data_IF_210217693632
#
_entry.id   IF_210217693632
#
_cell.length_a   1.000
_cell.length_b   1.000
_cell.length_c   1.000
_cell.angle_alpha   90.00
_cell.angle_beta   90.00
_cell.angle_gamma   90.00
#
_symmetry.space_group_name_H-M   'P 1'
#
loop_
_entity.id
_entity.type
_entity.pdbx_description
1 polymer ?
#
# COMPACT_ATOMS: atom_id res chain seq x y z
N UNK A 1 -3.11 2.69 -20.69
CA UNK A 1 -1.66 2.47 -21.48
C UNK A 1 -1.41 0.46 -21.27
N UNK A 2 -0.71 0.00 -22.25
CA UNK A 2 -0.28 -1.15 -22.04
C UNK A 2 1.55 -1.40 -21.97
N UNK A 3 1.35 -2.22 -21.33
CA UNK A 3 2.77 -2.76 -20.96
C UNK A 3 3.47 -3.73 -22.08
N UNK A 4 4.54 -3.25 -22.57
CA UNK A 4 5.17 -3.81 -24.02
C UNK A 4 6.11 -4.98 -23.29
N UNK A 5 5.90 -5.67 -21.80
CA UNK A 5 6.73 -6.35 -21.39
C UNK A 5 6.04 -6.93 -20.51
N UNK A 6 5.96 -8.52 -20.16
CA UNK A 6 5.05 -9.48 -19.03
C UNK A 6 4.81 -8.53 -17.73
N UNK A 7 3.31 -8.03 -17.55
CA UNK A 7 3.08 -7.70 -16.38
C UNK A 7 3.77 -8.42 -15.05
N UNK A 8 3.85 -9.07 -14.72
CA UNK A 8 4.78 -9.87 -14.10
C UNK A 8 6.28 -9.54 -13.48
N UNK A 9 6.83 -8.95 -14.83
CA UNK A 9 8.15 -8.42 -14.54
C UNK A 9 8.58 -6.98 -14.34
N UNK A 10 6.91 -6.36 -14.32
CA UNK A 10 7.24 -4.97 -13.69
C UNK A 10 7.18 -4.87 -11.94
N UNK A 11 7.65 -5.65 -11.51
CA UNK A 11 7.09 -5.51 -10.00
C UNK A 11 5.93 -4.99 -9.64
N UNK A 12 6.06 -5.23 -7.85
CA UNK A 12 4.96 -4.65 -7.44
C UNK A 12 5.35 -4.76 -6.14
N UNK A 13 6.17 -3.72 -5.48
CA UNK A 13 6.98 -3.25 -4.49
C UNK A 13 7.57 -2.09 -4.09
N UNK A 14 7.17 -1.76 -2.76
CA UNK A 14 7.34 -0.12 -2.53
C UNK A 14 9.02 -0.57 -2.06
N UNK A 15 9.63 0.76 -3.13
CA UNK A 15 10.85 1.21 -3.00
C UNK A 15 10.83 2.41 -2.12
N UNK A 16 11.97 2.78 -1.22
CA UNK A 16 12.12 4.06 -0.50
C UNK A 16 13.43 4.60 -1.14
N UNK A 17 13.31 5.87 -0.95
CA UNK A 17 14.78 6.43 -1.37
C UNK A 17 15.01 6.26 -3.08
N UNK A 18 13.88 6.70 -3.77
CA UNK A 18 13.92 6.30 -5.31
C UNK A 18 13.67 7.73 -5.88
N UNK A 19 15.18 7.97 -6.63
CA UNK A 19 15.26 9.27 -7.09
C UNK A 19 14.11 9.36 -8.57
N UNK A 20 13.47 10.37 -9.08
CA UNK A 20 12.87 10.90 -10.26
C UNK A 20 14.12 10.50 -10.64
N UNK A 21 13.92 9.77 -12.39
CA UNK A 21 14.93 9.57 -13.45
C UNK A 21 14.13 9.59 -14.57
N UNK A 22 14.77 9.96 -15.94
CA UNK A 22 14.43 10.37 -17.04
C UNK A 22 14.42 9.18 -17.84
N UNK A 23 13.06 9.47 -18.61
CA UNK A 23 12.55 8.00 -19.13
C UNK A 23 11.72 8.30 -20.22
N UNK A 24 10.89 7.77 -20.93
CA UNK A 24 10.13 8.16 -22.07
C UNK A 24 9.87 9.82 -21.95
N UNK A 25 10.17 9.89 -24.01
CA UNK A 25 9.99 11.35 -24.50
C UNK A 25 11.18 12.30 -23.70
N UNK A 26 12.13 11.75 -22.95
CA UNK A 26 13.49 12.45 -22.08
C UNK A 26 12.22 13.08 -20.43
N UNK A 27 11.09 13.04 -20.56
CA UNK A 27 10.62 13.55 -19.32
C UNK A 27 11.22 12.78 -18.05
N UNK A 28 11.39 13.32 -17.21
CA UNK A 28 11.73 12.98 -15.52
C UNK A 28 10.47 12.38 -14.57
N UNK A 29 10.71 11.17 -14.46
CA UNK A 29 9.21 10.28 -13.82
C UNK A 29 9.80 9.94 -12.53
N UNK A 30 8.44 9.81 -11.71
CA UNK A 30 8.33 9.62 -10.30
C UNK A 30 9.31 10.51 -8.97
N UNK A 31 9.20 11.96 -9.59
CA UNK A 31 9.86 13.15 -8.91
C UNK A 31 8.35 13.77 -7.86
N UNK A 32 7.30 12.98 -7.86
CA UNK A 32 6.16 13.57 -6.89
C UNK A 32 5.88 13.13 -5.86
N UNK A 33 5.51 13.57 -4.86
CA UNK A 33 4.96 12.68 -3.92
C UNK A 33 5.95 13.53 -2.45
N UNK A 34 6.51 12.33 -1.46
CA UNK A 34 7.02 13.01 -0.38
C UNK A 34 8.66 14.17 -1.06
N UNK A 35 8.63 13.81 -2.15
CA UNK A 35 9.72 14.42 -2.65
C UNK A 35 10.58 13.69 -3.42
N UNK A 36 11.69 14.04 -4.38
CA UNK A 36 12.91 13.14 -4.76
C UNK A 36 13.85 13.49 -3.93
N UNK A 37 14.80 12.49 -3.75
CA UNK A 37 15.09 11.83 -2.54
C UNK A 37 16.87 12.17 -2.89
N UNK A 38 17.12 12.83 -3.72
CA UNK A 38 18.08 12.82 -4.23
C UNK A 38 19.35 14.37 -4.52
N UNK A 39 18.47 15.32 -4.01
CA UNK A 39 19.30 16.17 -4.00
C UNK A 39 19.38 16.57 -1.82
N UNK A 40 20.41 17.12 -1.44
CA UNK A 40 20.56 17.51 -0.29
C UNK A 40 19.49 17.95 0.72
N UNK A 41 18.43 18.71 -0.20
CA UNK A 41 17.64 19.14 0.17
C UNK A 41 16.08 19.29 0.33
N UNK A 42 16.18 17.98 -0.09
CA UNK A 42 14.80 17.60 -0.65
C UNK A 42 14.40 16.48 0.72
N UNK A 43 13.17 16.74 1.69
CA UNK A 43 13.11 16.03 2.62
C UNK A 43 12.25 15.00 2.86
N UNK A 44 11.92 14.40 1.30
CA UNK A 44 11.51 13.56 1.15
C UNK A 44 11.47 12.26 1.32
N UNK A 45 10.36 10.94 1.58
CA UNK A 45 11.17 9.82 1.73
C UNK A 45 10.80 8.62 0.37
N UNK A 46 10.82 9.43 -0.73
CA UNK A 46 11.48 8.76 -2.18
C UNK A 46 10.76 7.76 -2.17
N UNK A 47 9.38 7.39 -2.08
CA UNK A 47 7.91 5.80 -1.94
C UNK A 47 7.94 5.71 -3.29
N UNK A 48 8.20 4.53 -4.00
CA UNK A 48 7.89 4.39 -5.71
C UNK A 48 7.69 3.23 -5.38
N UNK A 49 6.95 2.35 -6.44
CA UNK A 49 6.77 1.11 -7.05
C UNK A 49 7.52 0.45 -7.79
N UNK A 50 8.29 1.48 -8.25
CA UNK A 50 9.63 0.93 -9.15
C UNK A 50 10.80 1.39 -8.76
N UNK A 51 11.87 0.83 -8.67
CA UNK A 51 13.76 1.06 -8.08
C UNK A 51 13.66 2.14 -9.36
N UNK A 52 13.65 2.36 -10.27
CA UNK A 52 13.80 3.13 -11.25
C UNK A 52 12.38 3.72 -12.35
N UNK A 53 11.45 4.65 -11.53
CA UNK A 53 10.32 5.36 -12.51
C UNK A 53 10.55 5.46 -13.94
N UNK A 54 11.81 5.79 -14.85
CA UNK A 54 12.37 6.00 -15.85
C UNK A 54 12.39 5.21 -16.80
N UNK A 55 13.14 3.76 -16.05
CA UNK A 55 13.29 2.88 -16.55
C UNK A 55 11.80 1.48 -16.85
N UNK A 56 10.92 2.30 -16.01
CA UNK A 56 9.68 1.78 -15.88
C UNK A 56 8.53 1.97 -17.22
N UNK A 57 8.95 3.39 -17.03
CA UNK A 57 8.48 4.36 -18.29
C UNK A 57 7.95 3.87 -19.58
N UNK A 58 9.65 3.54 -20.15
CA UNK A 58 10.03 2.65 -21.64
C UNK A 58 9.01 1.30 -21.47
N UNK A 59 9.02 0.71 -20.59
CA UNK A 59 8.13 -0.41 -20.27
C UNK A 59 6.56 -0.37 -20.59
N UNK A 60 6.23 0.58 -20.83
CA UNK A 60 4.85 1.39 -21.07
C UNK A 60 4.54 1.95 -22.55
N UNK A 61 3.51 1.51 -22.97
CA UNK A 61 3.05 2.45 -24.63
C UNK A 61 1.61 2.76 -24.69
N UNK A 62 1.12 3.54 -25.06
CA UNK A 62 -0.03 3.79 -25.56
C UNK A 62 -0.62 3.06 -26.22
N UNK A 63 -2.01 2.26 -26.24
CA UNK A 63 -2.60 1.24 -26.85
C UNK A 63 -2.47 2.01 -28.53
N UNK A 64 -2.01 1.24 -29.10
CA UNK A 64 -2.36 1.09 -30.95
C UNK A 64 -3.51 0.34 -31.15
N UNK A 65 -4.65 1.46 -31.88
CA UNK A 65 -5.86 0.75 -32.41
C UNK A 65 -5.40 -0.51 -33.56
N UNK A 66 -4.56 -0.22 -34.10
CA UNK A 66 -4.39 -1.66 -35.76
C UNK A 66 -3.20 -2.55 -34.85
N UNK A 67 -2.60 -3.01 -34.00
CA UNK A 67 -1.51 -3.17 -33.31
C UNK A 67 -2.12 -4.18 -31.89
N UNK A 68 -2.99 -3.48 -31.43
CA UNK A 68 -3.26 -4.12 -29.67
C UNK A 68 -4.80 -4.09 -30.54
N UNK A 69 -5.12 -5.77 -30.00
CA UNK A 69 -6.31 -6.31 -30.07
C UNK A 69 -7.27 -5.89 -29.08
N UNK A 70 -6.64 -5.51 -27.71
CA UNK A 70 -7.23 -5.19 -26.49
C UNK A 70 -6.45 -3.91 -26.11
N UNK A 71 -7.53 -3.00 -25.62
CA UNK A 71 -6.98 -2.00 -24.56
C UNK A 71 -6.38 -2.39 -23.72
N UNK A 72 -5.37 -2.49 -23.21
CA UNK A 72 -4.26 -2.74 -22.16
C UNK A 72 -5.40 -2.68 -20.68
N UNK A 73 -5.19 -3.33 -20.00
CA UNK A 73 -5.60 -3.78 -18.69
C UNK A 73 -5.53 -2.11 -17.99
N UNK A 74 -6.36 -1.51 -17.38
CA UNK A 74 -6.27 -0.87 -16.74
C UNK A 74 -5.45 -0.60 -15.90
N UNK A 75 -5.14 -1.87 -15.06
CA UNK A 75 -3.96 -1.84 -13.96
C UNK A 75 -3.10 -2.85 -14.46
N UNK A 76 -1.51 -2.59 -15.45
CA UNK A 76 -1.01 -3.14 -15.74
C UNK A 76 0.44 -3.70 -15.09
N UNK A 77 0.57 -3.56 -13.58
CA UNK A 77 0.83 -3.43 -12.46
C UNK A 77 -0.07 -3.84 -11.40
N UNK A 78 0.45 -5.00 -10.67
CA UNK A 78 -0.04 -5.50 -9.24
C UNK A 78 0.14 -4.81 -8.27
N UNK A 79 -0.80 -4.38 -7.47
CA UNK A 79 -1.01 -3.89 -6.26
C UNK A 79 0.05 -4.63 -5.27
N UNK A 80 0.41 -3.58 -4.19
CA UNK A 80 0.96 -3.68 -2.81
C UNK A 80 0.57 -4.75 -1.76
N UNK A 81 1.60 -5.77 -1.25
CA UNK A 81 0.91 -6.59 -0.76
C UNK A 81 0.41 -6.44 0.50
N UNK A 82 -0.46 -6.37 0.45
CA UNK A 82 -1.05 -6.16 2.12
C UNK A 82 -1.10 -7.18 2.90
N UNK A 83 -0.45 -6.64 4.13
CA UNK A 83 -0.81 -7.42 5.51
C UNK A 83 -1.27 -6.92 6.64
N UNK A 84 -1.91 -7.50 7.57
CA UNK A 84 -2.13 -6.83 9.06
C UNK A 84 -2.51 -8.44 10.14
N UNK A 85 -1.67 -8.10 11.29
CA UNK A 85 -2.16 -8.86 12.12
C UNK A 85 -2.59 -8.35 13.34
N UNK A 86 -3.60 -8.82 14.04
CA UNK A 86 -5.08 -8.35 14.47
C UNK A 86 -4.98 -9.76 15.56
N UNK A 87 -4.22 -9.35 17.41
CA UNK A 87 -4.59 -10.33 17.97
C UNK A 87 -5.33 -10.10 19.28
N UNK A 88 -6.14 -10.76 19.87
CA UNK A 88 -6.83 -10.87 21.26
C UNK A 88 -6.45 -11.89 21.81
N UNK A 89 -6.67 -11.30 23.40
CA UNK A 89 -5.97 -12.19 24.35
C UNK A 89 -7.06 -12.43 25.35
N UNK A 90 -8.15 -13.09 25.54
CA UNK A 90 -9.34 -13.38 26.20
C UNK A 90 -9.07 -14.01 27.62
N UNK A 91 -9.33 -13.72 28.74
CA UNK A 91 -9.21 -15.10 29.76
C UNK A 91 -10.43 -14.51 31.04
N UNK A 92 -11.15 -15.33 30.82
CA UNK A 92 -12.04 -15.81 31.58
C UNK A 92 -11.85 -16.61 33.00
N UNK A 93 -11.69 -16.02 34.09
CA UNK A 93 -11.88 -16.64 35.54
C UNK A 93 -13.11 -16.34 36.18
N UNK A 94 -13.26 -17.24 36.55
CA UNK A 94 -14.24 -17.74 37.80
C UNK A 94 -13.98 -17.18 39.35
N UNK A 95 -14.20 -16.63 39.49
CA UNK A 95 -13.60 -16.03 41.15
C UNK A 95 -14.17 -16.70 42.40
N UNK A 96 -15.95 -17.07 42.43
CA UNK A 96 -16.84 -17.62 43.33
C UNK A 96 -18.24 -18.53 41.98
N UNK A 97 -18.71 -19.01 42.88
CA UNK A 97 -20.29 -19.37 41.95
C UNK A 97 -21.01 -19.20 41.45
N UNK A 98 -20.72 -17.98 41.41
CA UNK A 98 -21.93 -17.21 40.72
C UNK A 98 -21.48 -16.05 39.61
N UNK A 99 -20.08 -15.53 40.10
CA UNK A 99 -19.10 -14.72 39.54
C UNK A 99 -18.05 -15.17 38.77
N UNK A 100 -17.93 -14.51 37.34
CA UNK A 100 -17.44 -14.58 36.08
C UNK A 100 -16.92 -13.48 35.52
N UNK A 101 -15.55 -13.46 35.77
CA UNK A 101 -14.72 -12.29 35.26
C UNK A 101 -14.24 -12.42 33.82
N UNK A 102 -14.35 -11.51 32.57
CA UNK A 102 -13.69 -11.36 31.87
C UNK A 102 -12.81 -10.60 31.00
N UNK A 103 -11.46 -10.74 31.31
CA UNK A 103 -10.74 -10.10 30.88
C UNK A 103 -10.02 -10.06 29.51
N UNK A 104 -10.42 -9.31 28.47
CA UNK A 104 -10.25 -9.22 27.37
C UNK A 104 -8.70 -8.20 26.72
N UNK A 105 -7.75 -8.23 26.05
CA UNK A 105 -6.62 -7.35 25.33
C UNK A 105 -6.70 -7.43 23.89
N UNK A 106 -7.25 -6.54 23.43
CA UNK A 106 -7.18 -7.08 21.47
C UNK A 106 -5.76 -5.75 21.73
N UNK A 107 -5.01 -6.05 20.32
CA UNK A 107 -3.91 -5.63 19.92
C UNK A 107 -4.11 -5.60 18.35
N UNK A 108 -4.02 -3.85 18.12
CA UNK A 108 -4.41 -3.95 16.45
C UNK A 108 -3.20 -3.72 15.84
N UNK A 109 -2.69 -4.18 14.58
CA UNK A 109 -1.77 -4.18 14.17
C UNK A 109 -0.17 -4.44 15.12
N UNK A 110 -0.48 -5.88 15.14
CA UNK A 110 0.87 -6.11 16.14
C UNK A 110 2.15 -5.75 15.68
N UNK A 111 2.46 -6.06 14.41
CA UNK A 111 3.53 -5.40 14.50
C UNK A 111 4.20 -3.86 13.57
N UNK A 112 3.19 -3.08 13.79
CA UNK A 112 3.21 -1.61 13.05
C UNK A 112 3.72 -1.84 11.72
N UNK A 113 2.67 -2.80 10.70
CA UNK A 113 3.12 -2.92 9.60
C UNK A 113 2.24 -2.14 8.73
N UNK A 114 2.81 -0.85 8.05
CA UNK A 114 2.04 0.29 7.05
C UNK A 114 1.39 -0.47 5.79
N UNK A 115 0.04 -0.72 5.73
CA UNK A 115 -0.16 -0.98 4.02
C UNK A 115 -0.53 0.29 3.79
N UNK A 116 0.32 0.01 2.31
CA UNK A 116 -0.04 1.40 1.33
C UNK A 116 -0.62 1.37 0.33
N UNK A 117 -1.75 2.03 -0.07
CA UNK A 117 -2.93 2.17 -1.15
C UNK A 117 -1.65 1.85 -2.89
N UNK A 118 -2.34 1.58 -3.67
CA UNK A 118 -2.15 1.50 -5.03
C UNK A 118 -1.74 2.35 -5.49
N UNK A 119 -0.22 2.74 -6.09
CA UNK A 119 0.01 4.09 -6.86
C UNK A 119 -0.88 4.40 -7.73
N UNK A 120 -0.78 5.78 -8.50
CA UNK A 120 -1.18 5.81 -9.67
C UNK A 120 -0.11 5.49 -10.56
N UNK A 121 -0.57 5.12 -11.62
CA UNK A 121 0.41 4.33 -12.44
C UNK A 121 -0.59 5.33 -14.26
N UNK A 122 0.08 6.65 -14.67
CA UNK A 122 -0.61 7.06 -15.75
C UNK A 122 0.77 7.84 -16.37
N UNK A 123 1.23 6.91 -17.37
CA UNK A 123 2.24 7.77 -18.23
C UNK A 123 2.20 9.31 -18.59
N UNK A 124 1.34 9.70 -18.31
CA UNK A 124 0.76 11.24 -18.69
C UNK A 124 0.82 11.90 -17.86
N UNK A 125 1.02 11.33 -16.98
CA UNK A 125 1.84 12.67 -15.59
C UNK A 125 3.14 11.79 -15.06
N UNK A 126 3.90 12.10 -15.89
CA UNK A 126 5.20 11.56 -15.17
C UNK A 126 5.70 11.60 -13.90
N UNK A 127 5.93 12.64 -13.59
CA UNK A 127 5.68 13.03 -12.22
C UNK A 127 5.13 12.27 -10.76
N UNK A 128 4.05 11.55 -11.24
CA UNK A 128 3.80 10.86 -10.08
C UNK A 128 3.35 9.53 -10.55
N UNK A 129 4.03 9.09 -11.79
CA UNK A 129 4.26 7.55 -11.93
C UNK A 129 4.84 6.55 -10.66
N UNK A 130 3.58 5.54 -10.22
CA UNK A 130 4.26 4.92 -9.28
C UNK A 130 4.67 5.09 -7.92
N UNK A 131 4.33 6.83 -7.69
CA UNK A 131 4.40 7.16 -6.50
C UNK A 131 3.43 6.82 -5.25
N UNK A 132 4.11 6.09 -4.10
CA UNK A 132 3.36 5.84 -3.00
C UNK A 132 2.69 7.07 -1.90
N UNK A 133 1.78 7.71 -2.16
CA UNK A 133 1.68 8.38 -1.22
C UNK A 133 0.32 8.63 -0.15
N UNK A 134 -0.19 7.48 -0.09
CA UNK A 134 -1.66 7.12 0.89
C UNK A 134 -0.96 5.60 1.46
N UNK A 135 -1.39 5.90 2.69
CA UNK A 135 -1.53 4.41 3.60
C UNK A 135 -2.84 4.28 3.91
N UNK A 136 -3.09 2.43 3.63
CA UNK A 136 -4.54 2.08 3.78
C UNK A 136 -4.83 1.90 5.36
N UNK A 137 -6.03 2.78 6.03
CA UNK A 137 -5.79 2.40 7.79
C UNK A 137 -6.77 1.11 7.08
N UNK A 138 -6.72 0.20 8.21
CA UNK A 138 -7.55 -1.20 7.96
C UNK A 138 -8.82 -0.80 8.87
N UNK A 139 -9.76 -0.99 8.59
CA UNK A 139 -11.33 -1.03 8.86
C UNK A 139 -11.50 -1.86 10.25
N UNK A 140 -10.30 -1.89 11.03
CA UNK A 140 -10.52 -2.78 12.33
C UNK A 140 -10.75 -1.93 13.31
N UNK A 141 -10.12 -0.04 12.80
CA UNK A 141 -10.12 0.92 13.49
C UNK A 141 -11.54 1.39 13.85
N UNK A 142 -13.05 0.75 13.37
CA UNK A 142 -14.19 1.13 13.82
C UNK A 142 -14.96 -0.15 14.95
N UNK A 143 -14.18 -0.65 15.71
CA UNK A 143 -14.87 -1.53 16.41
C UNK A 143 -14.84 -0.89 17.89
N UNK A 144 -15.08 0.23 18.31
CA UNK A 144 -15.09 1.72 19.52
C UNK A 144 -15.77 0.39 20.45
N UNK A 145 -14.94 -0.73 21.21
CA UNK A 145 -15.71 -1.05 22.29
C UNK A 145 -14.23 -1.97 23.07
N UNK A 146 -13.24 -0.46 23.50
CA UNK A 146 -11.64 -1.04 24.57
C UNK A 146 -12.42 -1.55 25.55
N UNK A 147 -13.31 -1.69 26.36
CA UNK A 147 -14.05 -2.73 27.33
C UNK A 147 -15.33 -3.29 27.12
N UNK A 148 -15.55 -4.45 26.96
CA UNK A 148 -17.17 -5.21 27.54
C UNK A 148 -17.13 -5.84 28.45
N UNK A 149 -17.90 -5.13 30.01
CA UNK A 149 -17.74 -5.85 30.83
C UNK A 149 -18.95 -6.62 30.82
N UNK A 150 -19.22 -7.61 30.88
CA UNK A 150 -20.27 -8.61 30.62
C UNK A 150 -20.29 -9.60 32.01
N UNK A 151 -21.34 -9.27 32.90
CA UNK A 151 -21.69 -9.89 34.49
C UNK A 151 -22.79 -10.63 33.93
N UNK A 152 -22.72 -11.87 33.41
CA UNK A 152 -23.80 -12.66 33.33
C UNK A 152 -23.78 -13.48 34.99
N UNK A 153 -25.32 -13.38 35.35
CA UNK A 153 -25.40 -13.61 36.07
C UNK A 153 -25.97 -15.13 36.08
N UNK A 154 -26.05 -16.43 36.46
CA UNK A 154 -26.79 -17.58 36.43
C UNK A 154 -28.09 -17.86 36.97
N UNK A 155 -29.17 -18.05 36.75
CA UNK A 155 -29.99 -17.98 37.74
C UNK A 155 -30.12 -19.09 38.37
#
# INVERSE_FOLDING_TARGET
MIATVDPSSLGASAHSSVCGTAGLNGLTYGSAGDGPNCAPTDTGCGRNLFSDPGAASLKFRYPGVSTDGRDGSGHPVRGLALWNLDSRLGKTTSFQERFKLEISADFFNLFNHVNFFDPSLHINSPETLGVISSELIPASLDRTGFARFVLTENP
#
